data_IF_294271269273
#
_entry.id   IF_294271269273
#
_cell.length_a   1.000
_cell.length_b   1.000
_cell.length_c   1.000
_cell.angle_alpha   90.00
_cell.angle_beta   90.00
_cell.angle_gamma   90.00
#
_symmetry.space_group_name_H-M   'P 1'
#
loop_
_entity.id
_entity.type
_entity.pdbx_description
1 polymer ?
#
# COMPACT_ATOMS: atom_id res chain seq x y z
N UNK A 1 -14.53 1.37 32.15
CA UNK A 1 -15.49 1.10 30.60
C UNK A 1 -15.01 0.11 30.40
N UNK A 2 -15.84 -1.01 30.39
CA UNK A 2 -15.36 -2.69 30.51
C UNK A 2 -15.11 -2.24 28.41
N UNK A 3 -13.88 -3.44 28.16
CA UNK A 3 -13.60 -3.28 26.74
C UNK A 3 -14.86 -4.27 26.22
N UNK A 4 -15.75 -3.94 25.03
CA UNK A 4 -16.64 -4.45 24.53
C UNK A 4 -16.22 -5.62 23.56
N UNK A 5 -17.26 -6.53 23.73
CA UNK A 5 -16.70 -7.94 23.42
C UNK A 5 -16.38 -8.08 22.34
N UNK A 6 -15.12 -8.66 21.78
CA UNK A 6 -14.45 -8.95 20.54
C UNK A 6 -14.87 -9.70 19.57
N UNK A 7 -15.95 -9.22 19.02
CA UNK A 7 -16.65 -10.45 17.95
C UNK A 7 -15.63 -10.42 16.48
N UNK A 8 -15.71 -11.25 15.49
CA UNK A 8 -15.10 -11.15 14.31
C UNK A 8 -15.57 -9.88 13.36
N UNK A 9 -17.33 -10.24 13.34
CA UNK A 9 -18.38 -9.15 12.83
C UNK A 9 -17.67 -7.29 13.21
N UNK A 10 -16.65 -7.69 14.61
CA UNK A 10 -16.85 -5.96 14.99
C UNK A 10 -15.64 -5.96 14.08
N UNK A 11 -14.64 -6.70 14.45
CA UNK A 11 -13.06 -6.30 13.99
C UNK A 11 -13.16 -6.13 12.18
N UNK A 12 -14.01 -6.95 11.57
CA UNK A 12 -14.04 -6.77 10.29
C UNK A 12 -14.53 -4.88 10.18
N UNK A 13 -15.75 -4.84 10.82
CA UNK A 13 -16.42 -3.68 10.29
C UNK A 13 -15.14 -2.53 10.66
N UNK A 14 -14.53 -2.65 12.20
CA UNK A 14 -13.46 -2.08 12.23
C UNK A 14 -12.58 -1.54 11.28
N UNK A 15 -12.09 -2.53 10.75
CA UNK A 15 -10.86 -3.12 9.40
C UNK A 15 -11.57 -2.20 8.57
N UNK A 16 -12.93 -2.41 7.84
CA UNK A 16 -13.80 -1.74 6.91
C UNK A 16 -13.80 -0.35 6.87
N UNK A 17 -14.32 0.15 8.11
CA UNK A 17 -14.48 2.04 8.37
C UNK A 17 -13.03 2.74 8.44
N UNK A 18 -11.89 2.01 9.00
CA UNK A 18 -10.25 2.58 9.10
C UNK A 18 -9.98 2.55 7.32
N UNK A 19 -10.40 1.18 6.92
CA UNK A 19 -9.58 1.01 5.13
C UNK A 19 -10.28 2.73 4.53
N UNK A 20 -11.76 2.38 4.24
CA UNK A 20 -12.60 3.31 3.87
C UNK A 20 -12.14 5.33 4.25
N UNK A 21 -11.84 5.16 5.54
CA UNK A 21 -11.50 6.87 5.98
C UNK A 21 -10.05 6.68 5.17
N UNK A 22 -9.13 6.00 5.40
CA UNK A 22 -7.61 6.37 5.12
C UNK A 22 -7.71 6.31 3.31
N UNK A 23 -8.56 5.63 2.59
CA UNK A 23 -8.49 5.59 1.06
C UNK A 23 -9.20 7.33 1.03
N UNK A 24 -10.41 7.33 1.57
CA UNK A 24 -11.34 8.74 1.59
C UNK A 24 -10.44 9.98 1.78
N UNK A 25 -9.12 9.71 2.89
CA UNK A 25 -8.54 10.92 3.21
C UNK A 25 -7.35 11.21 1.59
N UNK A 26 -6.71 9.98 1.41
CA UNK A 26 -5.72 9.72 0.47
C UNK A 26 -6.00 10.65 -0.67
N UNK A 27 -7.79 10.34 -0.64
CA UNK A 27 -7.65 11.07 -2.30
C UNK A 27 -7.71 12.64 -2.62
N UNK A 28 -7.78 13.50 -1.32
CA UNK A 28 -7.98 14.54 -1.09
C UNK A 28 -6.10 15.32 -1.35
N UNK A 29 -5.33 14.47 -0.40
CA UNK A 29 -4.24 14.55 -0.36
C UNK A 29 -3.52 14.15 -2.19
N UNK A 30 -3.72 13.29 -3.12
CA UNK A 30 -3.08 12.93 -4.21
C UNK A 30 -3.67 13.56 -5.24
N UNK A 31 -5.22 14.33 -5.47
CA UNK A 31 -5.42 15.11 -6.05
C UNK A 31 -4.70 16.28 -6.54
N UNK A 32 -4.73 16.84 -7.71
CA UNK A 32 -3.86 17.62 -8.47
C UNK A 32 -5.23 19.23 -7.72
N UNK A 33 -6.03 18.72 -7.65
CA UNK A 33 -7.32 20.06 -7.31
C UNK A 33 -8.90 19.08 -6.65
N UNK A 34 -9.75 20.47 -5.81
CA UNK A 34 -10.75 19.54 -5.10
C UNK A 34 -11.66 19.22 -6.16
N UNK A 35 -11.84 20.29 -7.91
CA UNK A 35 -12.66 19.62 -8.43
C UNK A 35 -12.15 17.99 -8.99
N UNK A 36 -11.04 18.12 -9.23
CA UNK A 36 -10.32 16.20 -9.62
C UNK A 36 -10.39 15.44 -8.60
N UNK A 37 -10.31 15.68 -7.11
CA UNK A 37 -10.86 15.23 -6.25
C UNK A 37 -12.43 14.28 -6.25
N UNK A 38 -13.20 15.31 -6.56
CA UNK A 38 -14.91 15.07 -6.46
C UNK A 38 -14.88 14.51 -7.90
N UNK A 39 -14.26 14.34 -8.60
CA UNK A 39 -14.46 13.63 -10.42
C UNK A 39 -14.19 12.43 -9.78
N UNK A 40 -13.19 11.99 -9.48
CA UNK A 40 -13.15 10.39 -8.54
C UNK A 40 -13.76 9.91 -7.40
N UNK A 41 -14.46 10.68 -7.16
CA UNK A 41 -15.38 9.79 -5.99
C UNK A 41 -16.97 10.08 -7.39
N UNK A 42 -17.23 10.54 -8.20
CA UNK A 42 -18.20 10.80 -8.88
C UNK A 42 -18.01 9.67 -10.17
N UNK A 43 -16.82 8.81 -10.33
CA UNK A 43 -16.39 7.86 -11.09
C UNK A 43 -16.47 6.40 -10.54
N UNK A 44 -15.59 6.32 -8.97
CA UNK A 44 -16.09 5.02 -7.94
C UNK A 44 -17.41 5.06 -7.87
N UNK A 45 -18.92 5.97 -7.58
CA UNK A 45 -19.54 5.53 -7.24
C UNK A 45 -20.67 5.30 -8.70
N UNK A 46 -20.14 5.26 -9.90
CA UNK A 46 -21.08 5.81 -10.92
C UNK A 46 -20.74 3.74 -11.38
N UNK A 47 -22.10 3.05 -11.33
CA UNK A 47 -21.79 1.43 -10.95
C UNK A 47 -21.52 0.98 -12.85
N UNK A 48 -21.86 1.84 -13.33
CA UNK A 48 -21.63 1.37 -14.85
C UNK A 48 -20.00 1.18 -15.10
N UNK A 49 -19.13 1.96 -14.16
CA UNK A 49 -17.78 1.87 -14.81
C UNK A 49 -17.41 0.93 -14.15
N UNK A 50 -17.61 0.29 -12.97
CA UNK A 50 -17.04 -0.86 -12.20
C UNK A 50 -16.61 -1.75 -12.90
N UNK A 51 -17.08 -2.26 -13.92
CA UNK A 51 -16.63 -3.42 -14.51
C UNK A 51 -16.24 -2.94 -16.48
N UNK A 52 -15.61 -2.01 -16.67
CA UNK A 52 -15.04 -1.35 -17.55
C UNK A 52 -13.98 -1.64 -17.46
N UNK A 53 -13.15 -2.30 -18.79
CA UNK A 53 -11.99 -2.49 -19.17
C UNK A 53 -11.10 -1.81 -18.98
N UNK A 54 -10.65 -0.91 -18.08
CA UNK A 54 -9.54 -0.01 -17.92
C UNK A 54 -7.96 -0.59 -18.32
N UNK A 55 -7.29 0.41 -19.49
CA UNK A 55 -6.05 0.09 -19.96
C UNK A 55 -5.24 0.17 -18.59
N UNK A 56 -5.34 0.61 -17.86
CA UNK A 56 -4.60 0.98 -16.26
C UNK A 56 -4.79 -0.35 -15.75
N UNK A 57 -5.51 -1.16 -15.74
CA UNK A 57 -5.39 -2.49 -14.83
C UNK A 57 -3.88 -3.37 -15.86
N UNK A 58 -2.79 -3.07 -15.42
CA UNK A 58 -1.86 -4.00 -15.67
C UNK A 58 -1.96 -4.87 -14.56
N UNK A 59 -1.01 -6.62 -14.95
CA UNK A 59 -0.74 -7.14 -14.09
C UNK A 59 0.40 -6.57 -13.08
N UNK A 60 0.88 -5.68 -13.32
CA UNK A 60 1.85 -4.92 -11.83
C UNK A 60 1.29 -4.34 -10.82
N UNK A 61 -0.01 -3.49 -11.76
CA UNK A 61 -0.78 -2.73 -10.59
C UNK A 61 -1.75 -3.90 -9.54
N UNK A 62 -2.17 -4.92 -10.51
CA UNK A 62 -2.72 -6.23 -9.68
C UNK A 62 -2.22 -6.60 -8.69
N UNK A 63 -0.60 -6.85 -8.47
CA UNK A 63 0.55 -7.56 -7.64
C UNK A 63 0.35 -6.26 -6.97
N UNK A 64 0.99 -5.28 -7.06
CA UNK A 64 1.01 -3.86 -6.33
C UNK A 64 -0.09 -4.03 -5.37
N UNK A 65 -0.75 -4.11 -5.46
CA UNK A 65 -2.61 -3.89 -4.85
C UNK A 65 -2.39 -5.46 -3.86
N UNK A 66 -2.31 -6.52 -4.30
CA UNK A 66 -1.81 -7.70 -3.66
C UNK A 66 -0.86 -7.65 -2.84
N UNK A 67 0.27 -7.32 -3.24
CA UNK A 67 1.30 -7.46 -2.11
C UNK A 67 0.99 -6.56 -0.94
N UNK A 68 0.26 -5.02 -1.37
CA UNK A 68 -0.05 -4.41 0.07
C UNK A 68 -1.12 -4.74 0.95
N UNK A 69 -1.92 -5.50 0.19
CA UNK A 69 -2.67 -5.93 1.09
C UNK A 69 -2.52 -6.90 1.76
N UNK A 70 -1.75 -7.88 1.14
CA UNK A 70 -1.13 -9.26 1.95
C UNK A 70 -0.12 -8.81 3.12
N UNK A 71 0.49 -7.28 2.81
CA UNK A 71 1.60 -6.82 3.88
C UNK A 71 0.90 -6.55 5.42
N UNK A 72 -0.65 -6.40 5.15
CA UNK A 72 -1.33 -5.63 6.54
C UNK A 72 -1.90 -6.79 6.99
N UNK A 73 -1.39 -8.49 6.49
CA UNK A 73 -1.74 -9.57 7.20
C UNK A 73 -0.45 -10.01 8.16
N UNK A 74 0.69 -9.18 7.50
CA UNK A 74 1.94 -9.74 8.18
C UNK A 74 1.86 -9.81 9.94
N UNK A 75 2.13 -10.96 10.25
CA UNK A 75 2.07 -10.78 11.49
C UNK A 75 3.32 -10.01 12.35
N UNK A 76 3.25 -9.08 13.58
CA UNK A 76 3.80 -8.20 14.43
C UNK A 76 5.24 -8.73 15.04
N UNK A 77 5.58 -10.17 14.94
CA UNK A 77 6.27 -11.03 15.22
C UNK A 77 7.25 -11.71 14.03
N UNK A 78 6.79 -11.64 13.12
CA UNK A 78 6.93 -12.19 11.71
C UNK A 78 8.69 -11.35 11.24
N UNK A 79 8.71 -10.24 11.25
CA UNK A 79 9.93 -9.36 10.96
C UNK A 79 10.75 -10.01 12.13
N UNK A 80 10.93 -9.63 13.46
CA UNK A 80 11.69 -9.87 14.48
C UNK A 80 12.46 -11.88 14.45
N UNK A 81 11.36 -12.51 13.65
CA UNK A 81 11.82 -13.97 13.08
C UNK A 81 12.66 -14.12 12.16
N UNK A 82 12.02 -12.98 10.73
CA UNK A 82 12.93 -13.15 9.43
C UNK A 82 14.38 -12.33 9.79
N UNK A 83 14.27 -11.22 10.62
CA UNK A 83 15.50 -10.67 11.38
C UNK A 83 16.88 -11.73 12.09
N UNK A 84 16.23 -12.27 12.85
CA UNK A 84 16.79 -13.80 13.71
C UNK A 84 17.50 -14.25 12.41
N UNK A 85 16.72 -15.38 11.67
CA UNK A 85 16.87 -16.15 10.69
C UNK A 85 18.30 -15.83 10.00
N UNK A 86 17.71 -14.47 9.37
CA UNK A 86 18.88 -13.68 8.55
C UNK A 86 20.29 -13.62 9.71
N UNK A 87 20.13 -13.24 10.43
CA UNK A 87 21.44 -13.27 10.94
C UNK A 87 22.02 -14.00 11.48
N UNK A 88 22.01 -15.32 11.48
CA UNK A 88 22.40 -16.63 10.79
C UNK A 88 23.03 -17.32 9.84
N UNK A 89 22.75 -16.56 8.82
CA UNK A 89 23.32 -16.93 7.76
C UNK A 89 24.30 -16.32 7.41
N UNK A 90 25.44 -17.37 6.43
CA UNK A 90 26.56 -16.75 5.99
C UNK A 90 27.08 -14.98 5.41
N UNK A 91 27.73 -14.07 5.68
CA UNK A 91 28.14 -13.12 5.46
C UNK A 91 27.52 -13.09 3.60
N UNK A 92 27.99 -13.97 2.53
CA UNK A 92 27.94 -14.28 1.45
C UNK A 92 26.27 -13.89 1.29
N UNK A 93 25.77 -14.60 2.36
CA UNK A 93 24.43 -14.80 1.85
C UNK A 93 23.69 -13.06 2.10
N UNK A 94 24.10 -13.11 2.98
CA UNK A 94 23.42 -11.67 3.68
C UNK A 94 23.52 -10.28 2.60
N UNK A 95 24.95 -10.39 2.32
CA UNK A 95 25.27 -9.82 0.99
C UNK A 95 24.30 -9.96 -0.10
N UNK A 96 24.55 -11.16 -0.69
CA UNK A 96 23.32 -11.44 -1.77
C UNK A 96 21.83 -11.00 -1.62
N UNK A 97 21.38 -11.17 -0.18
CA UNK A 97 19.76 -10.85 -0.12
C UNK A 97 19.71 -9.43 0.20
N UNK A 98 20.83 -8.94 0.45
CA UNK A 98 20.31 -7.62 0.25
C UNK A 98 20.89 -6.52 -0.83
N UNK A 99 21.77 -6.75 -1.53
CA UNK A 99 22.13 -6.74 -2.90
C UNK A 99 20.81 -6.86 -3.55
N UNK A 100 19.94 -7.66 -3.67
CA UNK A 100 18.68 -8.29 -4.45
C UNK A 100 17.95 -7.01 -3.72
N UNK A 101 17.85 -7.12 -2.76
CA UNK A 101 16.63 -6.28 -2.59
C UNK A 101 16.76 -4.62 -2.58
N UNK A 102 18.42 -4.26 -2.86
CA UNK A 102 18.76 -3.06 -3.38
C UNK A 102 18.32 -3.04 -4.84
N UNK A 103 18.56 -3.61 -5.74
CA UNK A 103 18.73 -4.21 -6.82
C UNK A 103 16.83 -3.72 -7.39
N UNK A 104 16.17 -4.63 -6.82
CA UNK A 104 14.90 -4.38 -6.88
C UNK A 104 14.12 -3.06 -6.45
N UNK A 105 14.37 -2.59 -5.33
CA UNK A 105 14.28 -1.21 -4.72
C UNK A 105 14.58 0.03 -5.68
N UNK A 106 15.44 -0.09 -6.21
CA UNK A 106 16.33 0.80 -7.78
C UNK A 106 15.87 0.30 -8.97
N UNK A 107 15.19 -0.80 -9.42
CA UNK A 107 14.20 -0.92 -10.85
C UNK A 107 12.96 -0.70 -10.89
N UNK A 108 12.98 -0.83 -9.26
CA UNK A 108 10.86 -0.15 -9.08
C UNK A 108 11.03 1.29 -8.86
N UNK A 109 11.63 1.95 -8.14
CA UNK A 109 11.72 3.00 -7.71
C UNK A 109 11.14 4.06 -9.04
N UNK A 110 10.88 4.92 -8.36
CA UNK A 110 10.68 6.44 -9.43
C UNK A 110 11.90 6.89 -10.36
N UNK A 111 11.48 6.99 -11.89
CA UNK A 111 13.29 7.92 -12.14
C UNK A 111 12.93 9.32 -12.37
N UNK A 112 14.17 9.72 -11.39
CA UNK A 112 14.90 10.80 -11.19
C UNK A 112 14.43 11.32 -9.91
N UNK A 113 14.65 12.37 -9.52
CA UNK A 113 14.77 13.37 -8.05
C UNK A 113 13.26 13.73 -7.73
N UNK A 114 12.96 13.20 -7.04
CA UNK A 114 11.04 13.40 -6.54
C UNK A 114 10.96 14.70 -6.24
N UNK A 115 10.21 15.77 -6.64
CA UNK A 115 10.63 16.98 -6.40
C UNK A 115 9.89 17.20 -5.11
N UNK A 116 11.12 17.76 -4.26
CA UNK A 116 10.60 17.89 -3.05
C UNK A 116 9.88 19.28 -2.87
N UNK A 117 8.73 19.84 -1.79
CA UNK A 117 7.80 20.43 -1.85
C UNK A 117 8.86 22.06 -1.89
N UNK A 118 10.44 21.97 -1.72
CA UNK A 118 10.82 23.38 -1.62
C UNK A 118 11.51 23.70 -2.94
N UNK A 119 11.28 22.87 -4.12
CA UNK A 119 11.66 23.17 -5.28
C UNK A 119 11.23 23.36 -6.37
N UNK A 120 9.44 24.02 -5.94
CA UNK A 120 8.48 24.57 -6.77
C UNK A 120 8.10 25.93 -6.68
N UNK A 121 8.91 26.57 -6.69
CA UNK A 121 9.09 28.17 -6.63
C UNK A 121 10.02 28.54 -8.11
#
# INVERSE_FOLDING_TARGET
>A
MPDPVDTRARRIRSQLITFNVVCVAWVFFRAESLENAGNIFKQLLNPSQWFSASPLITLGVVLAIAAGLVEQYIPKDAWGRAMARYSHLAPVWQGLTLGICLLVINTLGPRGVAPFIYFQF
#
